data_IF_654731750713
#
_entry.id   IF_654731750713
#
_cell.length_a   1.000
_cell.length_b   1.000
_cell.length_c   1.000
_cell.angle_alpha   90.00
_cell.angle_beta   90.00
_cell.angle_gamma   90.00
#
_symmetry.space_group_name_H-M   'P 1'
#
loop_
_entity.id
_entity.type
_entity.pdbx_description
1 polymer ?
#
# COMPACT_ATOMS: atom_id res chain seq x y z
N UNK A 1 -16.20 -19.49 15.55
CA UNK A 1 -16.04 -18.71 16.02
C UNK A 1 -15.45 -17.37 15.12
N UNK A 2 -14.16 -17.27 14.85
CA UNK A 2 -13.46 -16.27 13.40
C UNK A 2 -14.61 -15.83 12.57
N UNK A 3 -15.30 -16.56 11.62
CA UNK A 3 -16.04 -16.60 10.47
C UNK A 3 -17.14 -16.01 11.04
N UNK A 4 -17.75 -15.54 12.64
CA UNK A 4 -18.68 -14.81 12.42
C UNK A 4 -18.45 -13.25 13.13
N UNK A 5 -17.33 -13.51 13.64
CA UNK A 5 -16.75 -12.03 13.79
C UNK A 5 -15.78 -11.36 13.00
N UNK A 6 -15.23 -11.72 11.83
CA UNK A 6 -14.05 -11.32 10.86
C UNK A 6 -15.27 -11.69 9.35
N UNK A 7 -16.76 -11.66 9.36
CA UNK A 7 -17.10 -11.77 8.24
C UNK A 7 -17.35 -9.99 7.25
N UNK A 8 -16.95 -10.23 6.37
CA UNK A 8 -17.24 -9.07 5.82
C UNK A 8 -18.93 -8.44 6.13
N UNK A 9 -19.13 -7.47 7.30
CA UNK A 9 -20.27 -7.38 7.48
C UNK A 9 -21.13 -6.70 6.27
N UNK A 10 -22.26 -7.16 6.45
CA UNK A 10 -23.29 -5.83 5.68
C UNK A 10 -23.05 -3.89 5.66
N UNK A 11 -21.87 -3.91 6.54
CA UNK A 11 -22.04 -2.30 7.03
C UNK A 11 -20.41 -1.89 5.89
N UNK A 12 -19.62 -2.99 5.48
CA UNK A 12 -18.37 -2.82 4.99
C UNK A 12 -18.64 -1.90 3.48
N UNK A 13 -17.73 -0.92 3.31
CA UNK A 13 -18.22 0.08 2.21
C UNK A 13 -18.85 -0.33 0.96
N UNK A 14 -19.81 0.30 0.48
CA UNK A 14 -20.87 -0.01 -0.41
C UNK A 14 -20.26 -0.81 -1.87
N UNK A 15 -18.99 -0.40 -1.92
CA UNK A 15 -18.27 -1.02 -2.95
C UNK A 15 -17.47 -2.47 -2.86
N UNK A 16 -17.11 -2.95 -1.76
CA UNK A 16 -16.99 -4.27 -1.53
C UNK A 16 -18.41 -5.08 -1.72
N UNK A 17 -19.60 -4.86 -1.45
CA UNK A 17 -20.73 -5.25 -1.70
C UNK A 17 -20.95 -5.38 -3.02
N UNK A 18 -20.85 -4.17 -3.88
CA UNK A 18 -21.22 -4.48 -5.38
C UNK A 18 -20.49 -5.34 -6.03
N UNK A 19 -19.52 -5.27 -5.64
CA UNK A 19 -18.22 -6.51 -5.99
C UNK A 19 -18.63 -8.00 -5.82
N UNK A 20 -18.84 -7.94 -4.34
CA UNK A 20 -18.57 -9.20 -3.88
C UNK A 20 -20.30 -9.78 -3.61
N UNK A 21 -21.34 -9.19 -3.86
CA UNK A 21 -22.40 -9.10 -2.62
C UNK A 21 -23.19 -10.59 -2.67
N UNK A 22 -22.19 -11.62 -3.40
CA UNK A 22 -22.67 -13.30 -2.80
C UNK A 22 -21.73 -14.22 -1.99
N UNK A 23 -20.42 -13.52 -1.69
CA UNK A 23 -19.51 -13.99 -0.79
C UNK A 23 -19.12 -13.63 0.43
N UNK A 24 -19.53 -14.45 1.10
CA UNK A 24 -19.22 -14.10 2.59
C UNK A 24 -18.15 -14.38 2.63
N UNK A 25 -17.21 -13.58 2.40
CA UNK A 25 -15.48 -14.05 1.77
C UNK A 25 -14.94 -13.26 3.99
N UNK A 26 -14.18 -13.82 4.66
CA UNK A 26 -13.39 -13.38 6.27
C UNK A 26 -12.11 -12.45 5.78
N UNK A 27 -12.51 -11.29 6.58
CA UNK A 27 -11.42 -10.33 6.39
C UNK A 27 -10.31 -10.92 7.87
N UNK A 28 -9.08 -12.01 6.46
CA UNK A 28 -8.79 -12.65 7.88
C UNK A 28 -7.31 -12.61 7.26
N UNK A 29 -7.01 -11.16 6.39
CA UNK A 29 -5.72 -11.57 5.97
C UNK A 29 -4.36 -10.81 6.88
N UNK A 30 -5.51 -9.61 7.82
CA UNK A 30 -4.43 -9.08 8.49
C UNK A 30 -4.63 -10.46 9.81
N UNK A 31 -5.12 -11.02 10.03
CA UNK A 31 -4.58 -12.29 11.12
C UNK A 31 -3.71 -13.04 10.40
N UNK A 32 -3.87 -13.82 9.55
CA UNK A 32 -2.97 -14.48 8.90
C UNK A 32 -0.96 -13.76 8.84
N UNK A 33 -1.28 -12.28 8.38
CA UNK A 33 -0.11 -12.13 8.57
C UNK A 33 0.69 -11.80 10.08
N UNK A 34 -0.22 -11.22 10.95
CA UNK A 34 0.43 -10.99 12.36
C UNK A 34 0.28 -12.26 12.83
N UNK A 35 -0.68 -13.77 12.61
CA UNK A 35 0.20 -14.82 13.33
C UNK A 35 1.64 -15.31 12.75
N UNK A 36 1.58 -15.21 11.86
CA UNK A 36 2.45 -15.49 10.53
C UNK A 36 3.54 -15.08 11.23
N UNK A 37 3.87 -13.39 11.43
CA UNK A 37 5.35 -12.70 11.71
C UNK A 37 5.65 -13.27 13.53
N UNK A 38 4.71 -13.40 14.23
CA UNK A 38 4.77 -14.40 15.78
C UNK A 38 5.41 -15.61 15.50
N UNK A 39 4.68 -16.30 14.57
CA UNK A 39 5.46 -17.51 14.27
C UNK A 39 6.60 -17.95 13.92
N UNK A 40 7.19 -16.98 12.98
CA UNK A 40 8.55 -17.04 12.20
C UNK A 40 9.05 -16.17 13.21
N UNK A 41 9.21 -15.57 14.01
CA UNK A 41 10.01 -15.26 15.23
C UNK A 41 10.88 -13.74 14.10
N UNK A 42 10.21 -13.13 13.27
CA UNK A 42 11.02 -12.64 12.54
C UNK A 42 11.69 -11.70 13.27
N UNK A 43 12.98 -10.96 13.01
CA UNK A 43 14.05 -10.83 14.45
C UNK A 43 13.80 -9.22 13.98
N UNK A 44 12.37 -8.49 14.50
CA UNK A 44 12.28 -6.97 14.19
C UNK A 44 11.86 -6.48 15.92
N UNK A 45 12.44 -5.00 15.95
CA UNK A 45 12.60 -4.50 17.21
C UNK A 45 10.90 -4.73 17.58
N UNK A 46 11.32 -4.58 19.09
CA UNK A 46 9.85 -4.80 20.01
C UNK A 46 9.21 -3.95 19.96
N UNK A 47 9.66 -2.37 19.60
CA UNK A 47 8.86 -1.10 19.74
C UNK A 47 8.32 -1.01 18.07
N UNK A 48 9.09 -1.59 16.95
CA UNK A 48 8.03 -1.79 15.82
C UNK A 48 6.99 -2.92 15.95
N UNK A 49 7.48 -4.22 16.55
CA UNK A 49 6.52 -4.76 16.73
C UNK A 49 5.35 -4.87 17.50
N UNK A 50 4.97 -4.07 18.50
CA UNK A 50 3.86 -2.90 18.94
C UNK A 50 3.33 -2.24 18.22
N UNK A 51 4.25 -1.71 17.76
CA UNK A 51 3.84 -0.12 16.63
C UNK A 51 2.74 -0.97 15.85
N UNK A 52 3.14 -2.04 14.76
CA UNK A 52 2.65 -2.82 14.08
C UNK A 52 1.18 -3.75 14.74
N UNK A 53 1.58 -4.12 16.16
CA UNK A 53 0.18 -4.78 16.62
C UNK A 53 -0.87 -3.61 16.93
N UNK A 54 -0.71 -2.63 17.74
CA UNK A 54 -1.63 -1.41 17.75
C UNK A 54 -2.56 -0.54 16.14
N UNK A 55 -1.51 -0.75 15.22
CA UNK A 55 -2.10 -0.44 13.63
C UNK A 55 -3.04 -1.48 13.55
N UNK A 56 -2.57 -3.06 13.88
CA UNK A 56 -3.41 -3.93 13.32
C UNK A 56 -4.73 -3.76 14.20
N UNK A 57 -4.45 -3.32 15.56
CA UNK A 57 -5.73 -3.34 16.34
C UNK A 57 -6.91 -2.44 15.97
N UNK A 58 -5.80 -0.92 15.41
CA UNK A 58 -6.79 0.24 14.98
C UNK A 58 -7.41 0.06 13.71
N UNK A 59 -7.25 -1.05 12.68
CA UNK A 59 -7.39 -1.86 11.60
C UNK A 59 -8.38 -2.90 12.17
N UNK A 60 -8.61 -3.95 12.78
CA UNK A 60 -9.34 -4.66 13.65
C UNK A 60 -10.64 -3.64 13.86
N UNK A 61 -10.85 -2.82 14.62
CA UNK A 61 -11.75 -1.79 15.33
C UNK A 61 -12.65 -0.66 13.98
N UNK A 62 -11.55 -0.41 12.83
CA UNK A 62 -12.38 0.26 12.17
C UNK A 62 -13.09 -1.02 10.84
N UNK A 63 -12.26 -2.42 10.90
CA UNK A 63 -13.20 -3.29 10.34
C UNK A 63 -14.53 -4.11 11.09
N UNK A 64 -14.66 -3.56 11.92
CA UNK A 64 -15.78 -4.24 12.79
C UNK A 64 -16.95 -2.89 13.06
N UNK A 65 -16.39 -1.91 12.63
CA UNK A 65 -17.20 -0.18 12.50
C UNK A 65 -16.87 0.28 14.15
N UNK A 66 -16.15 -0.46 14.90
CA UNK A 66 -16.00 0.27 16.32
C UNK A 66 -15.38 1.67 16.01
N UNK A 67 -14.79 1.45 15.29
CA UNK A 67 -13.50 3.23 14.63
C UNK A 67 -14.67 3.52 13.47
N UNK A 68 -15.51 4.28 13.44
CA UNK A 68 -16.33 4.27 11.88
C UNK A 68 -15.89 5.87 11.32
N UNK A 69 -15.05 6.93 12.45
CA UNK A 69 -14.56 8.25 11.55
C UNK A 69 -13.20 7.80 11.44
N UNK A 70 -13.25 8.22 10.02
CA UNK A 70 -12.17 8.51 9.10
C UNK A 70 -11.02 9.46 10.16
N UNK A 71 -10.96 10.25 10.37
CA UNK A 71 -10.73 11.34 11.21
C UNK A 71 -9.68 10.79 12.45
N UNK A 72 -10.56 10.05 13.24
CA UNK A 72 -10.43 9.49 14.46
C UNK A 72 -8.91 8.54 14.68
N UNK A 73 -9.10 7.53 13.04
CA UNK A 73 -8.17 6.66 12.15
C UNK A 73 -7.02 7.07 12.08
N UNK A 74 -7.67 8.00 11.26
CA UNK A 74 -6.11 9.01 10.52
C UNK A 74 -5.44 9.71 12.00
N UNK A 75 -5.95 10.40 12.95
CA UNK A 75 -5.29 10.79 14.33
C UNK A 75 -4.84 9.58 15.01
N UNK A 76 -5.11 8.24 15.11
CA UNK A 76 -4.73 7.07 15.60
C UNK A 76 -3.18 6.72 15.07
N UNK A 77 -3.36 6.47 13.74
CA UNK A 77 -2.86 6.09 13.09
C UNK A 77 -1.04 6.65 13.04
N UNK A 78 -1.47 8.65 13.18
CA UNK A 78 -0.61 9.44 12.85
C UNK A 78 0.10 9.09 14.47
N UNK A 79 -0.25 9.24 15.37
CA UNK A 79 0.20 8.84 16.91
C UNK A 79 0.82 7.98 17.32
N UNK A 80 0.40 6.70 16.39
CA UNK A 80 1.39 5.39 16.58
C UNK A 80 2.92 5.57 15.41
N UNK A 81 2.74 6.06 14.18
CA UNK A 81 3.36 5.98 13.20
C UNK A 81 4.71 7.04 14.02
N UNK A 82 4.46 8.41 14.71
CA UNK A 82 5.01 9.53 14.86
C UNK A 82 6.09 8.63 16.81
N UNK A 83 5.28 8.25 17.25
CA UNK A 83 5.75 7.77 18.38
C UNK A 83 7.29 6.39 18.04
N UNK A 84 6.39 5.42 17.02
CA UNK A 84 7.67 4.86 16.54
C UNK A 84 8.41 4.98 16.21
N UNK A 85 8.63 6.70 15.61
CA UNK A 85 9.90 7.45 14.47
C UNK A 85 10.28 7.61 15.70
N UNK A 86 10.32 8.44 16.94
CA UNK A 86 11.02 8.59 18.05
C UNK A 86 11.07 7.53 18.48
N UNK A 87 10.60 6.55 19.10
CA UNK A 87 11.14 5.55 20.50
C UNK A 87 12.15 4.82 19.35
N UNK A 88 12.42 4.27 17.73
CA UNK A 88 13.24 3.68 17.01
C UNK A 88 14.40 4.61 16.64
N UNK A 89 13.92 6.36 16.37
CA UNK A 89 15.39 7.11 16.18
C UNK A 89 14.92 7.01 14.64
N UNK A 90 14.06 7.22 13.56
CA UNK A 90 14.24 6.70 13.11
C UNK A 90 13.78 7.94 11.71
N UNK A 91 14.93 7.76 10.95
CA UNK A 91 14.97 9.41 9.72
C UNK A 91 15.03 9.11 8.74
N UNK A 92 15.34 9.67 7.82
CA UNK A 92 15.56 9.90 6.62
C UNK A 92 16.83 10.45 6.23
N UNK A 93 18.01 10.02 5.49
CA UNK A 93 19.39 11.27 5.64
C UNK A 93 19.61 11.18 4.41
N UNK A 94 18.92 11.36 3.71
CA UNK A 94 19.34 12.00 1.65
C UNK A 94 17.73 11.71 1.26
N UNK A 95 17.54 13.27 0.87
CA UNK A 95 16.53 12.98 -0.64
C UNK A 95 17.09 13.31 -1.70
N UNK A 96 18.63 13.12 -2.30
CA UNK A 96 19.34 13.33 -3.29
C UNK A 96 18.88 14.58 -3.78
N UNK A 97 18.55 16.00 -3.34
CA UNK A 97 18.14 17.07 -3.14
C UNK A 97 18.67 18.03 -2.66
N UNK A 98 19.28 18.85 -2.68
CA UNK A 98 20.08 19.66 -1.58
C UNK A 98 19.32 20.63 -0.73
N UNK A 99 18.11 21.29 -1.40
CA UNK A 99 17.41 22.19 -0.71
C UNK A 99 16.24 20.91 0.19
N UNK A 100 16.03 20.26 -0.24
CA UNK A 100 15.36 19.48 0.78
C UNK A 100 16.26 18.29 1.99
N UNK A 101 17.57 18.35 1.77
CA UNK A 101 18.68 18.06 2.65
C UNK A 101 18.63 19.07 3.88
N UNK A 102 18.70 20.19 3.34
CA UNK A 102 19.05 21.08 4.28
C UNK A 102 17.69 20.99 5.29
N UNK A 103 16.28 20.87 5.08
CA UNK A 103 15.24 20.47 5.85
C UNK A 103 15.26 19.68 6.57
N UNK A 104 15.83 18.62 6.22
CA UNK A 104 16.05 16.96 6.86
C UNK A 104 17.13 16.85 8.34
N UNK A 105 18.34 18.34 8.31
CA UNK A 105 18.95 18.37 9.11
C UNK A 105 18.14 18.74 10.39
N UNK A 106 16.91 19.16 10.55
CA UNK A 106 16.38 19.76 11.12
C UNK A 106 15.19 18.56 11.88
N UNK A 107 15.58 18.07 12.72
CA UNK A 107 14.98 16.49 12.96
C UNK A 107 13.71 16.39 13.52
N UNK A 108 12.67 17.49 13.78
CA UNK A 108 11.19 17.75 14.02
C UNK A 108 10.85 17.89 12.48
N UNK A 109 11.30 18.06 11.69
CA UNK A 109 10.66 18.00 9.93
C UNK A 109 11.06 16.92 9.37
N UNK A 110 12.31 16.13 9.79
CA UNK A 110 12.38 15.21 9.25
C UNK A 110 11.47 14.06 10.20
N UNK A 111 11.55 13.74 11.30
CA UNK A 111 9.82 12.90 11.50
C UNK A 111 8.54 13.10 11.19
N UNK A 112 8.38 14.52 11.10
CA UNK A 112 6.90 15.21 10.60
C UNK A 112 6.83 14.19 9.40
N UNK A 113 8.02 14.55 8.16
CA UNK A 113 7.86 14.47 7.18
C UNK A 113 7.74 13.13 6.87
N UNK A 114 8.24 12.29 7.44
CA UNK A 114 8.33 10.17 7.37
C UNK A 114 7.64 10.07 7.81
N UNK A 115 6.69 10.71 8.90
CA UNK A 115 5.15 10.18 9.55
C UNK A 115 4.22 10.30 8.45
N UNK A 116 4.17 11.65 7.27
CA UNK A 116 3.52 12.33 6.36
C UNK A 116 3.41 10.89 5.03
N UNK A 117 4.53 10.91 5.20
CA UNK A 117 5.23 9.69 3.95
C UNK A 117 5.12 8.36 4.49
N UNK A 118 5.12 7.74 5.41
CA UNK A 118 3.81 6.25 6.16
C UNK A 118 2.53 6.43 5.80
N UNK A 119 2.02 7.57 6.81
CA UNK A 119 0.62 7.91 6.23
C UNK A 119 -0.20 7.80 4.85
N UNK A 120 0.19 8.63 4.01
CA UNK A 120 -0.01 8.43 2.72
C UNK A 120 0.39 7.02 2.04
N UNK A 121 1.35 6.29 2.82
CA UNK A 121 1.51 5.47 2.06
C UNK A 121 0.17 3.61 2.65
N UNK A 122 0.18 3.57 3.87
CA UNK A 122 -0.88 3.46 4.57
C UNK A 122 -2.37 3.46 3.93
N UNK A 123 -2.44 4.54 4.38
CA UNK A 123 -3.89 5.09 3.49
C UNK A 123 -3.74 5.02 1.78
N UNK A 124 -2.69 5.03 1.06
CA UNK A 124 -3.10 4.56 -0.37
C UNK A 124 -3.09 2.83 -0.57
N UNK A 125 -2.27 2.22 0.55
CA UNK A 125 -3.06 0.67 0.14
C UNK A 125 -4.47 0.23 0.45
N UNK A 126 -5.00 1.19 1.80
CA UNK A 126 -5.73 1.12 2.37
C UNK A 126 -6.75 1.09 1.20
N UNK A 127 -7.09 2.40 0.32
CA UNK A 127 -7.56 2.39 -1.11
C UNK A 127 -7.36 1.48 -1.79
N UNK A 128 -6.15 0.93 -2.10
CA UNK A 128 -6.31 -0.37 -3.08
C UNK A 128 -7.20 -1.20 -2.90
N UNK A 129 -7.56 -2.07 -1.87
CA UNK A 129 -8.15 -2.80 -0.91
C UNK A 129 -8.81 -2.95 -1.40
N UNK A 130 -9.98 -2.65 -2.36
CA UNK A 130 -10.98 -3.03 -3.32
C UNK A 130 -11.57 -4.18 -4.16
N UNK A 131 -9.82 -4.38 -4.90
CA UNK A 131 -9.64 -5.07 -5.73
C UNK A 131 -8.54 -6.35 -5.57
N UNK A 132 -9.31 -7.29 -5.20
CA UNK A 132 -7.84 -9.12 -5.24
C UNK A 132 -6.86 -8.83 -6.16
N UNK A 133 -5.60 -8.84 -5.31
CA UNK A 133 -4.07 -9.01 -5.84
C UNK A 133 -3.76 -8.30 -5.15
N UNK A 134 -4.28 -7.01 -5.59
CA UNK A 134 -3.81 -5.33 -5.97
C UNK A 134 -2.55 -5.25 -4.78
N UNK A 135 -2.63 -5.02 -3.84
CA UNK A 135 -2.16 -4.73 -2.29
C UNK A 135 -1.39 -5.69 -2.69
N UNK A 136 -1.35 -7.05 -2.58
CA UNK A 136 -0.35 -7.94 -2.34
C UNK A 136 0.66 -8.15 -3.45
N UNK A 137 -0.05 -8.33 -4.18
CA UNK A 137 0.85 -8.11 -5.27
C UNK A 137 1.94 -6.89 -5.84
N UNK A 138 1.41 -5.63 -5.27
CA UNK A 138 2.22 -4.63 -4.69
C UNK A 138 3.60 -4.74 -4.11
N UNK A 139 3.08 -5.53 -2.87
CA UNK A 139 4.28 -6.00 -1.96
C UNK A 139 5.05 -6.99 -2.32
N UNK A 140 4.64 -7.89 -3.37
CA UNK A 140 5.29 -8.87 -3.60
C UNK A 140 6.32 -7.99 -4.67
N UNK A 141 6.12 -7.19 -6.15
CA UNK A 141 6.76 -6.65 -6.90
C UNK A 141 7.97 -5.88 -6.16
N UNK A 142 7.51 -5.19 -5.44
CA UNK A 142 8.93 -4.18 -4.60
C UNK A 142 9.23 -5.20 -4.06
N UNK A 143 9.30 -5.88 -2.90
CA UNK A 143 10.32 -6.41 -2.58
C UNK A 143 11.01 -7.82 -3.38
N UNK A 144 10.29 -8.16 -4.56
CA UNK A 144 11.49 -8.89 -5.51
C UNK A 144 12.54 -7.52 -6.15
N UNK A 145 12.28 -6.37 -6.28
CA UNK A 145 12.70 -5.50 -6.93
C UNK A 145 14.32 -4.97 -6.09
N UNK A 146 14.11 -5.19 -4.42
CA UNK A 146 14.72 -4.46 -3.77
C UNK A 146 15.57 -6.16 -3.30
N UNK A 147 14.86 -6.70 -3.12
CA UNK A 147 15.95 -8.05 -3.42
C UNK A 147 16.69 -8.66 -4.27
N UNK A 148 16.01 -8.57 -5.35
CA UNK A 148 17.15 -8.44 -6.57
C UNK A 148 18.23 -7.34 -6.93
N UNK A 149 18.25 -6.40 -6.33
CA UNK A 149 19.05 -4.84 -6.54
C UNK A 149 20.03 -4.93 -5.48
N UNK A 150 20.00 -5.24 -3.60
CA UNK A 150 20.48 -5.90 -2.93
C UNK A 150 21.21 -6.97 -3.43
N UNK A 151 21.15 -8.10 -3.70
CA UNK A 151 21.61 -9.32 -3.77
C UNK A 151 22.61 -8.83 -4.71
N UNK A 152 22.40 -8.13 -5.94
CA UNK A 152 23.22 -7.98 -7.11
C UNK A 152 24.39 -7.13 -6.70
N UNK A 153 24.03 -6.21 -6.34
CA UNK A 153 24.97 -5.12 -5.63
C UNK A 153 25.62 -5.06 -4.20
N UNK A 154 25.57 -6.22 -3.63
CA UNK A 154 25.80 -6.64 -2.47
C UNK A 154 25.83 -5.48 -1.30
N UNK A 155 24.16 -4.53 -1.10
CA UNK A 155 23.95 -3.89 -0.58
C UNK A 155 23.43 -4.36 1.03
N UNK A 156 23.15 -3.63 2.16
CA UNK A 156 22.68 -3.88 3.27
C UNK A 156 21.17 -4.40 3.36
N UNK A 157 20.81 -5.62 3.29
CA UNK A 157 19.77 -6.31 3.41
C UNK A 157 19.33 -7.41 4.40
N UNK A 158 18.17 -7.58 5.36
CA UNK A 158 18.18 -9.26 5.74
C UNK A 158 17.14 -9.57 4.64
N UNK A 159 18.07 -10.73 4.27
CA UNK A 159 17.47 -10.91 2.87
C UNK A 159 16.59 -12.52 3.93
N UNK A 160 16.65 -12.99 5.04
CA UNK A 160 16.60 -14.10 5.58
C UNK A 160 14.57 -13.36 6.05
N UNK A 161 14.67 -12.19 6.97
CA UNK A 161 13.29 -11.25 6.73
C UNK A 161 12.59 -10.95 5.53
N UNK A 162 12.96 -10.64 4.62
CA UNK A 162 12.55 -10.56 2.93
C UNK A 162 12.01 -11.95 2.70
N UNK A 163 12.87 -12.82 2.57
CA UNK A 163 12.32 -14.26 2.17
C UNK A 163 10.83 -14.90 2.84
N UNK A 164 11.16 -14.30 3.80
CA UNK A 164 9.61 -15.00 4.95
C UNK A 164 8.73 -14.28 4.63
N UNK A 165 9.03 -13.00 4.66
CA UNK A 165 7.51 -11.90 4.26
C UNK A 165 6.78 -12.10 2.43
N UNK A 166 8.23 -12.44 1.43
CA UNK A 166 7.80 -13.26 0.69
C UNK A 166 6.96 -14.22 0.22
N UNK A 167 7.67 -14.99 1.57
CA UNK A 167 6.70 -16.36 1.64
C UNK A 167 5.59 -16.06 2.06
N UNK A 168 5.11 -14.77 3.47
CA UNK A 168 3.76 -15.22 3.92
C UNK A 168 3.36 -14.40 2.53
N UNK A 169 3.30 -13.64 2.10
CA UNK A 169 2.43 -12.80 1.34
C UNK A 169 2.76 -13.45 -0.02
N UNK A 170 3.16 -14.62 -0.57
CA UNK A 170 2.67 -15.36 -1.19
C UNK A 170 1.40 -16.40 -0.75
N UNK A 171 1.47 -16.96 0.22
CA UNK A 171 0.46 -17.60 0.68
C UNK A 171 -1.02 -16.93 0.91
N UNK A 172 -1.02 -15.84 1.22
CA UNK A 172 -1.96 -14.66 1.27
C UNK A 172 -2.74 -14.11 0.10
N UNK A 173 -1.82 -13.98 -1.02
CA UNK A 173 -1.75 -13.96 -2.09
C UNK A 173 -2.74 -15.14 -2.86
N UNK A 174 -2.61 -16.03 -2.42
CA UNK A 174 -3.25 -17.16 -3.42
C UNK A 174 -4.70 -17.49 -2.80
N UNK A 175 -4.47 -17.30 -1.30
CA UNK A 175 -6.30 -17.20 -1.06
C UNK A 175 -6.69 -15.95 -1.12
N UNK A 176 -6.19 -14.46 -1.23
CA UNK A 176 -6.85 -13.68 -1.81
C UNK A 176 -7.18 -13.57 -3.72
N UNK A 177 -6.28 -14.14 -4.48
CA UNK A 177 -6.61 -14.75 -5.86
C UNK A 177 -8.00 -14.99 -5.79
N UNK A 178 -8.43 -16.61 -5.25
CA UNK A 178 -9.25 -17.24 -5.68
C UNK A 178 -10.49 -16.47 -4.06
N UNK A 179 -10.36 -15.73 -3.79
CA UNK A 179 -11.14 -14.66 -3.07
C UNK A 179 -11.96 -15.49 -1.72
N UNK A 180 -11.05 -15.77 -0.99
CA UNK A 180 -11.28 -16.62 0.12
C UNK A 180 -10.81 -15.98 1.36
N UNK A 181 -10.21 -15.23 1.38
CA UNK A 181 -9.33 -14.47 2.35
C UNK A 181 -9.40 -12.36 1.78
N UNK A 182 -10.09 -11.86 2.34
CA UNK A 182 -9.63 -10.50 2.13
C UNK A 182 -8.92 -9.98 2.91
N UNK A 183 -8.26 -8.51 2.96
CA UNK A 183 -7.13 -8.03 3.83
C UNK A 183 -7.59 -7.64 5.17
N UNK A 184 -8.67 -6.43 4.67
CA UNK A 184 -9.17 -5.33 5.65
C UNK A 184 -8.50 -4.38 5.71
N UNK A 185 -8.60 -3.22 6.54
CA UNK A 185 -8.25 -2.28 7.58
C UNK A 185 -6.91 -3.01 8.10
N UNK A 186 -6.94 -3.89 8.80
CA UNK A 186 -6.12 -4.36 9.49
C UNK A 186 -5.14 -4.81 9.25
N UNK A 187 -5.38 -5.70 8.12
CA UNK A 187 -4.38 -6.09 7.14
C UNK A 187 -3.47 -5.40 5.91
N UNK A 188 -4.18 -4.36 5.92
CA UNK A 188 -3.43 -3.14 4.78
C UNK A 188 -2.70 -2.11 5.58
N UNK A 189 -3.43 -1.82 6.72
CA UNK A 189 -2.21 -0.88 7.83
C UNK A 189 -1.06 -1.59 8.41
N UNK A 190 -0.97 -2.46 8.76
CA UNK A 190 -0.31 -3.32 9.63
C UNK A 190 0.85 -3.53 8.28
N UNK A 191 0.40 -4.87 7.20
CA UNK A 191 1.47 -4.34 5.87
C UNK A 191 2.19 -3.88 5.68
N UNK A 192 1.74 -2.22 5.27
CA UNK A 192 1.64 -1.30 4.68
C UNK A 192 2.85 -0.47 5.37
N UNK A 193 2.77 -0.20 6.81
CA UNK A 193 3.03 0.33 7.92
C UNK A 193 4.75 -0.74 7.66
N UNK A 194 4.83 -2.15 8.11
CA UNK A 194 5.80 -2.84 7.91
C UNK A 194 6.89 -2.59 6.41
N UNK A 195 6.36 -2.46 5.42
CA UNK A 195 6.88 -2.53 4.52
C UNK A 195 7.77 -1.11 4.49
N UNK A 196 6.69 -0.13 4.81
CA UNK A 196 7.29 1.54 5.09
C UNK A 196 8.39 1.25 5.60
N UNK A 197 8.01 1.27 6.83
CA UNK A 197 9.28 1.01 7.75
C UNK A 197 10.89 0.03 7.03
N UNK A 198 10.71 -0.73 6.71
CA UNK A 198 11.32 -1.93 6.00
C UNK A 198 12.20 -0.83 5.30
N UNK A 199 11.81 0.06 4.16
CA UNK A 199 11.68 0.23 2.92
C UNK A 199 12.77 1.89 3.26
N UNK A 200 12.30 2.64 4.62
CA UNK A 200 12.90 3.54 4.98
C UNK A 200 14.18 3.20 5.67
N UNK A 201 14.49 1.86 6.48
CA UNK A 201 15.42 1.55 6.78
C UNK A 201 16.46 1.01 5.85
N UNK A 202 15.99 0.43 4.57
CA UNK A 202 16.72 -0.37 3.77
C UNK A 202 17.22 1.52 2.65
N UNK A 203 17.04 2.14 2.51
CA UNK A 203 17.32 3.69 2.02
C UNK A 203 18.12 4.45 3.02
N UNK A 204 17.78 3.98 4.61
CA UNK A 204 19.21 4.61 5.32
C UNK A 204 20.05 3.81 5.48
N UNK A 205 20.35 2.80 5.37
CA UNK A 205 21.51 1.68 5.62
C UNK A 205 21.90 2.16 4.54
N UNK A 206 21.88 1.91 3.17
CA UNK A 206 22.17 2.30 1.30
C UNK A 206 22.28 3.30 1.26
N UNK A 207 22.27 4.60 1.49
CA UNK A 207 21.63 5.90 0.89
C UNK A 207 23.07 6.72 0.43
N UNK A 208 24.06 6.27 0.30
CA UNK A 208 25.08 6.80 -0.56
C UNK A 208 25.31 5.94 -1.55
N UNK A 209 24.37 4.80 -1.98
CA UNK A 209 24.73 4.62 -3.24
C UNK A 209 23.00 3.97 -3.84
N UNK A 210 22.09 4.04 -2.65
CA UNK A 210 20.52 4.42 -3.64
C UNK A 210 19.89 5.51 -3.36
N UNK A 211 19.46 5.34 -4.38
CA UNK A 211 18.98 6.73 -4.88
C UNK A 211 17.50 6.94 -3.89
N UNK A 212 16.73 7.52 -3.15
CA UNK A 212 15.79 7.33 -2.12
C UNK A 212 14.06 7.67 -3.25
N UNK A 213 14.33 7.93 -4.50
CA UNK A 213 13.37 7.84 -5.69
C UNK A 213 13.13 6.44 -6.17
N UNK A 214 14.28 5.45 -6.04
CA UNK A 214 13.70 4.22 -6.19
C UNK A 214 12.94 3.50 -5.16
N UNK A 215 12.82 3.96 -4.28
CA UNK A 215 11.03 3.28 -2.97
C UNK A 215 10.25 3.94 -3.41
N UNK A 216 10.60 5.66 -3.53
CA UNK A 216 9.90 6.17 -4.39
C UNK A 216 8.77 5.63 -5.63
N UNK A 217 9.50 4.97 -6.60
CA UNK A 217 9.23 4.23 -7.68
C UNK A 217 8.55 3.26 -7.37
N UNK A 218 8.88 2.19 -6.50
CA UNK A 218 8.75 1.22 -6.12
C UNK A 218 7.23 1.22 -5.77
N UNK A 219 7.18 1.95 -4.51
CA UNK A 219 5.71 2.86 -3.95
C UNK A 219 5.00 3.76 -4.68
N UNK A 220 4.88 4.29 -6.40
CA UNK A 220 4.55 5.21 -6.84
C UNK A 220 2.97 4.86 -6.76
N UNK A 221 2.01 4.07 -6.82
CA UNK A 221 1.21 3.83 -7.17
C UNK A 221 0.06 3.11 -6.37
N UNK A 222 0.68 3.51 -4.76
CA UNK A 222 -0.58 3.78 -3.81
C UNK A 222 -0.38 5.59 -3.58
N UNK A 223 0.97 6.16 -3.30
CA UNK A 223 1.25 7.33 -3.25
C UNK A 223 0.08 8.50 -4.42
N UNK A 224 0.26 7.93 -5.66
CA UNK A 224 -0.72 9.03 -6.49
C UNK A 224 -2.05 8.60 -5.98
N UNK A 225 -2.19 7.33 -5.98
CA UNK A 225 -3.55 7.40 -5.77
C UNK A 225 -4.52 7.69 -4.38
N UNK A 226 -3.92 8.10 -3.58
CA UNK A 226 -3.81 8.63 -2.32
C UNK A 226 -4.33 10.05 -2.69
N UNK A 227 -2.53 10.79 -2.96
CA UNK A 227 -2.56 11.94 -3.68
C UNK A 227 -3.62 12.93 -4.26
N UNK A 228 -3.94 12.00 -5.10
CA UNK A 228 -5.27 12.41 -6.53
C UNK A 228 -6.35 12.27 -6.02
N UNK A 229 -6.61 11.23 -5.44
CA UNK A 229 -8.44 11.42 -4.61
C UNK A 229 -8.33 12.41 -3.61
N UNK A 230 -7.17 12.59 -2.39
CA UNK A 230 -7.21 13.93 -2.25
C UNK A 230 -7.65 15.32 -2.93
N UNK A 231 -6.78 15.09 -3.49
CA UNK A 231 -6.80 16.76 -4.88
C UNK A 231 -8.30 16.60 -5.63
N UNK A 232 -8.48 15.52 -6.00
CA UNK A 232 -9.48 15.03 -6.85
C UNK A 232 -10.80 15.46 -5.76
N UNK A 233 -11.35 15.03 -5.07
CA UNK A 233 -12.42 15.51 -3.34
C UNK A 233 -11.93 17.26 -3.21
N UNK A 234 -10.82 17.23 -2.98
CA UNK A 234 -10.94 19.29 -2.56
C UNK A 234 -11.18 19.88 -3.70
N UNK A 235 -11.12 19.93 -5.28
CA UNK A 235 -11.42 19.96 -6.34
C UNK A 235 -12.51 20.51 -6.55
N UNK A 236 -13.47 19.34 -6.32
CA UNK A 236 -14.76 19.11 -6.41
C UNK A 236 -15.76 19.11 -5.31
N UNK A 237 -15.44 19.99 -4.08
CA UNK A 237 -16.26 20.23 -2.82
C UNK A 237 -16.50 19.64 -2.30
N UNK A 238 -16.18 17.47 -2.44
CA UNK A 238 -16.47 16.51 -1.94
C UNK A 238 -15.71 16.48 -0.28
N UNK A 239 -16.58 16.14 0.16
CA UNK A 239 -16.28 15.62 1.55
C UNK A 239 -14.78 14.50 1.61
N UNK A 240 -13.72 14.70 1.91
CA UNK A 240 -12.71 13.87 1.89
C UNK A 240 -12.92 12.25 2.73
N UNK A 241 -13.38 12.38 3.63
CA UNK A 241 -14.10 11.13 4.41
C UNK A 241 -14.99 10.17 3.84
N UNK A 242 -15.82 10.72 2.60
CA UNK A 242 -16.83 9.63 2.61
C UNK A 242 -16.20 8.93 1.10
N UNK A 243 -16.39 7.95 1.20
CA UNK A 243 -16.11 6.69 0.27
C UNK A 243 -16.82 7.34 -1.12
N UNK A 244 -15.94 7.07 -1.78
CA UNK A 244 -16.47 7.05 -3.83
C UNK A 244 -15.56 6.18 -4.22
N UNK A 245 -16.82 5.90 -5.53
CA UNK A 245 -16.10 4.78 -6.31
C UNK A 245 -15.42 5.13 -7.75
N UNK A 246 -14.78 6.56 -7.69
CA UNK A 246 -14.30 7.16 -8.99
C UNK A 246 -12.43 6.57 -8.51
N UNK A 247 -11.82 5.99 -7.88
CA UNK A 247 -10.67 5.07 -7.76
C UNK A 247 -10.39 4.41 -9.28
N UNK A 248 -9.18 4.76 -9.69
CA UNK A 248 -8.45 3.81 -11.08
C UNK A 248 -9.08 2.81 -11.22
N UNK A 249 -8.86 1.68 -10.27
CA UNK A 249 -9.16 0.51 -10.17
C UNK A 249 -10.67 0.31 -10.30
N UNK A 250 -11.28 1.11 -9.45
CA UNK A 250 -12.89 0.91 -9.71
C UNK A 250 -13.08 1.09 -11.20
N UNK A 251 -12.65 2.11 -11.66
CA UNK A 251 -12.91 2.43 -13.10
C UNK A 251 -12.56 1.79 -14.19
N UNK A 252 -11.76 0.69 -13.99
CA UNK A 252 -11.07 -0.24 -14.50
C UNK A 252 -12.30 -1.54 -14.75
N UNK A 253 -12.40 -2.08 -13.47
CA UNK A 253 -13.18 -2.84 -13.09
C UNK A 253 -14.42 -2.95 -13.94
N UNK A 254 -14.87 -1.60 -13.71
CA UNK A 254 -16.20 -1.10 -14.25
C UNK A 254 -16.23 -1.58 -15.76
N UNK A 255 -14.76 -1.07 -16.61
CA UNK A 255 -15.13 -1.28 -17.83
C UNK A 255 -14.40 -2.35 -18.58
N UNK A 256 -13.92 -3.37 -17.33
CA UNK A 256 -13.22 -4.60 -17.80
C UNK A 256 -14.77 -5.67 -18.04
N UNK A 257 -15.59 -5.69 -16.43
CA UNK A 257 -17.01 -5.99 -16.33
C UNK A 257 -17.91 -5.81 -17.79
N UNK A 258 -17.69 -4.52 -18.57
CA UNK A 258 -18.82 -4.20 -19.33
C UNK A 258 -18.24 -5.06 -20.77
N UNK A 259 -17.16 -5.54 -21.02
CA UNK A 259 -15.75 -6.01 -22.17
C UNK A 259 -16.24 -7.31 -22.37
N UNK A 260 -16.24 -7.96 -20.74
CA UNK A 260 -16.26 -9.18 -20.61
C UNK A 260 -17.15 -10.26 -20.34
N UNK A 261 -17.65 -11.06 -21.12
CA UNK A 261 -19.57 -11.46 -21.08
C UNK A 261 -19.93 -12.15 -19.57
N UNK A 262 -18.47 -12.48 -18.72
CA UNK A 262 -18.21 -13.56 -17.73
C UNK A 262 -19.50 -12.55 -16.51
N UNK A 263 -20.30 -13.65 -15.91
CA UNK A 263 -21.30 -13.18 -14.77
C UNK A 263 -20.37 -13.18 -13.47
N UNK A 264 -19.09 -13.92 -13.49
CA UNK A 264 -18.69 -13.87 -12.48
C UNK A 264 -17.47 -12.59 -11.83
N UNK A 265 -18.16 -11.83 -10.96
CA UNK A 265 -17.55 -10.63 -10.58
C UNK A 265 -16.44 -11.27 -9.79
N UNK A 266 -15.76 -11.92 -8.96
CA UNK A 266 -14.52 -12.36 -8.35
C UNK A 266 -13.83 -12.84 -9.46
N UNK A 267 -13.95 -13.26 -10.96
CA UNK A 267 -12.98 -13.47 -11.80
C UNK A 267 -12.17 -11.87 -12.17
N UNK A 268 -13.43 -11.51 -12.44
CA UNK A 268 -13.25 -9.88 -13.14
C UNK A 268 -12.18 -8.83 -12.18
N UNK A 269 -12.88 -9.26 -10.57
CA UNK A 269 -12.36 -8.25 -9.88
C UNK A 269 -10.57 -9.17 -9.75
N UNK A 270 -10.33 -10.23 -9.66
CA UNK A 270 -9.05 -10.39 -9.61
C UNK A 270 -8.36 -10.46 -10.91
N UNK A 271 -9.04 -10.28 -12.01
CA UNK A 271 -7.90 -9.82 -13.34
C UNK A 271 -7.81 -8.03 -13.40
N UNK A 272 -8.86 -7.64 -12.79
CA UNK A 272 -8.27 -6.26 -12.98
C UNK A 272 -7.60 -6.17 -11.82
N UNK A 273 -6.74 -6.77 -10.92
CA UNK A 273 -5.88 -6.22 -10.11
C UNK A 273 -4.33 -7.24 -10.63
N UNK A 274 -4.68 -8.00 -11.33
CA UNK A 274 -3.42 -8.56 -11.49
C UNK A 274 -3.24 -7.10 -12.97
N UNK A 275 -3.86 -7.03 -14.03
CA UNK A 275 -3.79 -5.78 -14.96
C UNK A 275 -3.13 -4.51 -14.47
N UNK A 276 -3.52 -4.09 -13.13
CA UNK A 276 -2.67 -3.11 -12.08
C UNK A 276 -1.19 -3.74 -11.79
N UNK A 277 -1.53 -5.14 -11.78
CA UNK A 277 0.11 -5.09 -10.76
C UNK A 277 0.67 -5.58 -11.93
N UNK A 278 0.34 -5.52 -13.60
CA UNK A 278 1.59 -5.97 -14.83
C UNK A 278 1.85 -4.28 -14.56
N UNK A 279 1.26 -3.30 -14.41
CA UNK A 279 1.15 -1.92 -15.26
C UNK A 279 2.22 -1.28 -13.66
N UNK A 280 2.55 -1.03 -12.74
CA UNK A 280 2.98 -1.06 -11.72
C UNK A 280 4.12 -2.30 -11.68
N UNK A 281 4.48 -2.61 -12.01
CA UNK A 281 5.47 -3.97 -12.59
C UNK A 281 6.62 -3.12 -14.06
N UNK A 282 6.20 -2.46 -14.31
CA UNK A 282 6.87 -1.67 -15.64
C UNK A 282 7.69 -0.67 -15.19
N UNK A 283 7.65 0.73 -13.88
CA UNK A 283 8.76 1.34 -13.16
C UNK A 283 8.88 0.40 -12.31
N UNK A 284 8.76 -0.37 -11.48
CA UNK A 284 9.51 -0.90 -10.96
C UNK A 284 10.89 -1.66 -11.58
N UNK A 285 10.51 -2.37 -13.07
CA UNK A 285 11.86 -3.01 -13.31
C UNK A 285 12.17 -1.74 -14.10
N UNK A 286 11.99 -0.72 -14.45
CA UNK A 286 13.08 0.62 -14.57
C UNK A 286 13.30 1.09 -13.55
N UNK A 287 13.34 0.76 -12.27
CA UNK A 287 13.29 0.92 -11.49
C UNK A 287 14.93 0.49 -11.11
N UNK A 288 14.75 -0.83 -11.40
CA UNK A 288 15.61 -1.91 -10.88
C UNK A 288 17.14 -0.98 -11.68
N UNK A 289 16.70 -0.65 -12.98
CA UNK A 289 18.30 -0.80 -13.99
C UNK A 289 18.83 0.74 -13.38
N UNK A 290 18.06 1.71 -12.69
CA UNK A 290 18.60 3.15 -12.20
C UNK A 290 18.19 3.32 -10.87
N UNK A 291 18.50 2.14 -10.08
CA UNK A 291 18.31 2.52 -8.54
C UNK A 291 19.11 3.38 -7.81
N UNK A 292 20.17 4.04 -8.46
CA UNK A 292 20.74 4.87 -8.10
C UNK A 292 21.52 6.04 -8.51
N UNK A 293 20.32 6.34 -9.93
CA UNK A 293 20.28 7.67 -10.45
C UNK A 293 18.92 8.52 -10.52
N UNK A 294 18.80 9.54 -9.36
CA UNK A 294 17.32 10.34 -9.13
C UNK A 294 16.83 11.18 -10.06
N UNK A 295 17.80 10.97 -11.10
CA UNK A 295 17.04 11.96 -12.23
C UNK A 295 16.18 11.15 -12.89
N UNK A 296 16.87 9.81 -13.91
CA UNK A 296 15.96 9.03 -14.04
C UNK A 296 14.66 8.65 -13.52
N UNK A 297 14.68 8.07 -11.97
CA UNK A 297 13.90 7.91 -11.55
C UNK A 297 12.89 8.83 -10.88
N UNK A 298 12.77 9.80 -11.09
CA UNK A 298 12.26 11.37 -11.20
C UNK A 298 11.33 11.20 -12.47
N UNK A 299 12.28 11.07 -13.72
CA UNK A 299 11.29 11.74 -14.88
C UNK A 299 10.65 10.43 -15.05
N UNK A 300 10.87 8.67 -14.51
CA UNK A 300 9.94 7.70 -14.77
C UNK A 300 9.02 8.09 -13.77
N UNK A 301 8.92 8.28 -12.46
CA UNK A 301 7.63 8.79 -11.43
C UNK A 301 6.95 9.68 -12.07
N UNK A 302 7.79 10.64 -12.66
CA UNK A 302 6.34 11.56 -13.64
C UNK A 302 6.13 11.39 -14.69
N UNK A 303 6.53 10.53 -15.32
CA UNK A 303 6.04 9.64 -16.84
C UNK A 303 4.87 8.67 -16.08
N UNK A 304 5.21 8.16 -15.17
CA UNK A 304 3.97 7.30 -14.65
C UNK A 304 2.76 7.60 -14.41
N UNK A 305 3.23 9.07 -13.51
CA UNK A 305 2.43 9.76 -13.78
C UNK A 305 1.19 10.83 -13.99
N UNK A 306 1.68 10.97 -15.45
CA UNK A 306 1.02 11.43 -16.41
C UNK A 306 0.05 10.61 -17.31
N UNK A 307 1.08 9.18 -17.07
CA UNK A 307 -0.37 8.36 -18.33
C UNK A 307 -1.08 8.11 -16.99
N UNK A 308 -0.91 7.64 -15.90
CA UNK A 308 -1.79 6.85 -14.68
C UNK A 308 -2.73 8.39 -15.26
N UNK A 309 -2.90 9.57 -15.00
CA UNK A 309 -3.87 10.57 -15.19
C UNK A 309 -4.27 11.08 -16.62
N UNK A 310 -4.13 10.20 -17.33
CA UNK A 310 -4.36 10.44 -18.99
C UNK A 310 -5.43 9.23 -19.17
N UNK A 311 -5.00 7.36 -18.33
CA UNK A 311 -5.35 6.72 -18.39
C UNK A 311 -6.90 6.66 -17.74
N UNK A 312 -6.80 7.34 -16.55
CA UNK A 312 -8.04 7.59 -15.19
C UNK A 312 -8.71 8.52 -16.09
N UNK A 313 -8.43 9.81 -16.79
CA UNK A 313 -9.83 10.39 -17.61
C UNK A 313 -10.17 10.06 -18.93
N UNK A 314 -9.58 8.71 -19.78
CA UNK A 314 -10.40 7.77 -20.63
C UNK A 314 -11.46 7.11 -19.24
N UNK A 315 -10.91 6.51 -18.77
CA UNK A 315 -11.57 5.75 -18.02
C UNK A 315 -12.84 6.20 -17.36
N UNK A 316 -12.35 7.24 -17.09
CA UNK A 316 -13.45 8.47 -16.05
C UNK A 316 -14.69 8.71 -17.25
N UNK A 317 -14.57 9.28 -18.58
CA UNK A 317 -15.33 9.77 -19.68
C UNK A 317 -16.08 8.86 -19.75
N UNK A 318 -15.17 7.81 -20.35
CA UNK A 318 -15.95 6.10 -20.48
C UNK A 318 -17.11 5.41 -19.71
N UNK A 319 -16.69 6.24 -18.73
CA UNK A 319 -17.89 5.09 -17.19
C UNK A 319 -19.38 6.78 -17.21
N UNK A 320 -18.79 7.49 -17.30
CA UNK A 320 -19.73 8.57 -17.66
C UNK A 320 -21.20 8.69 -18.45
N UNK A 321 -20.58 8.42 -19.96
CA UNK A 321 -21.09 8.32 -20.83
C UNK A 321 -22.42 6.90 -20.86
N UNK A 322 -23.36 7.12 -19.64
CA UNK A 322 -23.99 6.07 -19.41
C UNK A 322 -25.20 6.71 -19.21
#
# INVERSE_FOLDING_TARGET
>A
ILKNFLLDQQNASTHKKKVLSSLKTPLSGGFFFIASIIFLNLNLNNIFLYSLFILYLIGIASDVNYISSARIRLLLQTACIFFCIILNDISIKNLSIELLNQFLDIEIFNMVFLTICLLVLINGFNFLDGINTLVIGNFIISMLAIYYVSYNNKLILDFIVIKNLLTIFSVIYTFNFFGKSFLGDSGTYSMSFLIGILYVNFAYDNYLVISPYFIACLLWYPAIENLFTITRRLFFSKEISKPDNLHFHHLLFNRIKKNVPSKNNLFINTVTGIFINIYIAIPAVIGIFYFNHTKSLLIVIGANSLIYLVIYYILYKKNKLK
#
